data_IF_326907425518
#
_entry.id   IF_326907425518
#
_cell.length_a   1.000
_cell.length_b   1.000
_cell.length_c   1.000
_cell.angle_alpha   90.00
_cell.angle_beta   90.00
_cell.angle_gamma   90.00
#
_symmetry.space_group_name_H-M   'P 1'
#
loop_
_entity.id
_entity.type
_entity.pdbx_description
1 polymer ?
2 non-polymer ?
3 non-polymer ?
4 water ?
#
# COMPACT_ATOMS: atom_id res chain seq x y z
N UNK A 16 9.62 -1.56 -4.43
CA UNK A 16 8.72 -0.44 -3.99
C UNK A 16 7.22 -0.67 -4.27
N UNK A 17 6.88 -1.68 -5.06
CA UNK A 17 5.55 -2.27 -4.94
C UNK A 17 5.55 -2.95 -3.56
N UNK A 18 6.75 -3.26 -3.10
CA UNK A 18 6.93 -3.76 -1.77
C UNK A 18 6.56 -2.68 -0.72
N UNK A 19 7.11 -1.48 -0.86
CA UNK A 19 6.70 -0.35 0.00
C UNK A 19 5.21 -0.08 -0.10
N UNK A 20 4.69 0.00 -1.33
CA UNK A 20 3.27 0.37 -1.52
C UNK A 20 2.31 -0.55 -0.84
N UNK A 21 2.56 -1.85 -0.98
CA UNK A 21 1.71 -2.88 -0.40
C UNK A 21 1.77 -2.79 1.11
N UNK A 22 2.98 -2.61 1.66
CA UNK A 22 3.11 -2.41 3.10
C UNK A 22 2.43 -1.13 3.60
N UNK A 23 2.51 -0.04 2.86
CA UNK A 23 1.83 1.22 3.25
C UNK A 23 0.32 1.00 3.25
N UNK A 24 -0.19 0.42 2.17
CA UNK A 24 -1.61 0.13 2.10
C UNK A 24 -2.09 -0.81 3.21
N UNK A 25 -1.33 -1.88 3.50
CA UNK A 25 -1.73 -2.79 4.56
C UNK A 25 -1.83 -2.05 5.89
N UNK A 26 -0.83 -1.21 6.14
CA UNK A 26 -0.79 -0.45 7.39
C UNK A 26 -2.00 0.50 7.54
N UNK A 27 -2.36 1.20 6.46
CA UNK A 27 -3.54 2.06 6.46
C UNK A 27 -4.81 1.25 6.73
N UNK A 28 -4.90 0.02 6.18
CA UNK A 28 -6.09 -0.77 6.45
C UNK A 28 -6.09 -1.34 7.87
N UNK A 29 -4.93 -1.69 8.38
CA UNK A 29 -4.81 -2.16 9.75
C UNK A 29 -5.31 -1.09 10.74
N UNK A 30 -5.09 0.18 10.39
CA UNK A 30 -5.56 1.31 11.20
C UNK A 30 -7.09 1.41 11.19
N UNK A 31 -7.71 0.72 10.22
CA UNK A 31 -9.16 0.77 10.10
C UNK A 31 -9.80 -0.58 10.39
N UNK A 32 -9.08 -1.40 11.13
CA UNK A 32 -9.58 -2.65 11.68
C UNK A 32 -9.43 -3.90 10.83
N UNK A 33 -8.70 -3.81 9.71
CA UNK A 33 -8.41 -4.98 8.87
C UNK A 33 -7.24 -5.81 9.35
N UNK A 34 -7.34 -7.13 9.17
CA UNK A 34 -6.19 -8.00 9.30
C UNK A 34 -5.60 -8.13 7.92
N UNK A 35 -4.28 -8.01 7.80
CA UNK A 35 -3.64 -7.93 6.47
C UNK A 35 -2.47 -8.91 6.31
N UNK A 36 -2.20 -9.33 5.07
CA UNK A 36 -0.97 -10.03 4.70
C UNK A 36 -0.52 -9.37 3.39
N UNK A 37 0.78 -9.23 3.18
CA UNK A 37 1.29 -8.55 1.98
C UNK A 37 1.98 -9.51 1.04
N UNK A 38 1.98 -9.20 -0.26
CA UNK A 38 2.77 -9.94 -1.26
C UNK A 38 2.52 -11.45 -1.21
N UNK A 39 1.28 -11.82 -1.46
CA UNK A 39 0.84 -13.21 -1.36
C UNK A 39 0.66 -13.77 -2.77
N UNK A 40 1.30 -14.89 -3.07
CA UNK A 40 1.00 -15.56 -4.33
C UNK A 40 0.09 -16.71 -4.01
N UNK A 41 -1.06 -16.81 -4.71
CA UNK A 41 -1.93 -17.97 -4.51
C UNK A 41 -2.04 -18.73 -5.85
N UNK A 42 -2.23 -20.05 -5.78
CA UNK A 42 -2.50 -20.84 -6.99
C UNK A 42 -3.97 -20.61 -7.38
N UNK A 43 -4.17 -19.91 -8.50
CA UNK A 43 -5.54 -19.67 -8.95
C UNK A 43 -6.15 -20.93 -9.55
N UNK A 44 -7.39 -20.79 -10.00
CA UNK A 44 -8.08 -21.89 -10.69
C UNK A 44 -7.23 -22.34 -11.89
N UNK A 45 -6.58 -21.35 -12.52
CA UNK A 45 -5.80 -21.58 -13.75
C UNK A 45 -4.29 -21.45 -13.53
N UNK A 46 -3.84 -20.34 -12.96
CA UNK A 46 -2.41 -20.10 -12.83
C UNK A 46 -2.13 -19.38 -11.51
N UNK A 47 -0.87 -19.28 -11.14
CA UNK A 47 -0.47 -18.47 -9.96
C UNK A 47 -0.78 -17.00 -10.13
N UNK A 48 -1.25 -16.36 -9.06
CA UNK A 48 -1.61 -14.95 -9.12
C UNK A 48 -1.00 -14.24 -7.94
N UNK A 49 -0.38 -13.09 -8.20
CA UNK A 49 0.14 -12.22 -7.13
C UNK A 49 -0.96 -11.30 -6.57
N UNK A 50 -1.09 -11.26 -5.26
CA UNK A 50 -2.06 -10.35 -4.60
C UNK A 50 -1.23 -9.43 -3.69
N UNK A 51 -1.27 -8.12 -3.96
CA UNK A 51 -0.39 -7.17 -3.20
C UNK A 51 -0.75 -7.10 -1.72
N UNK A 52 -2.05 -7.11 -1.42
CA UNK A 52 -2.51 -7.18 -0.03
C UNK A 52 -3.77 -8.02 0.03
N UNK A 53 -3.81 -8.93 0.97
CA UNK A 53 -5.00 -9.64 1.32
C UNK A 53 -5.50 -9.01 2.63
N UNK A 54 -6.70 -8.45 2.63
CA UNK A 54 -7.22 -7.75 3.82
C UNK A 54 -8.57 -8.31 4.20
N UNK A 55 -8.73 -8.59 5.50
CA UNK A 55 -9.99 -9.14 5.97
C UNK A 55 -10.53 -8.33 7.15
N UNK A 56 -11.82 -8.04 7.12
CA UNK A 56 -12.48 -7.67 8.36
C UNK A 56 -13.95 -7.97 8.41
N UNK A 57 -14.34 -8.48 9.57
CA UNK A 57 -15.70 -8.96 9.84
C UNK A 57 -16.28 -9.82 8.74
N UNK A 58 -15.49 -10.78 8.32
CA UNK A 58 -15.94 -11.80 7.40
C UNK A 58 -15.96 -11.38 5.95
N UNK A 59 -15.40 -10.21 5.64
CA UNK A 59 -15.22 -9.81 4.24
C UNK A 59 -13.75 -9.93 3.94
N UNK A 60 -13.38 -10.46 2.76
CA UNK A 60 -11.96 -10.63 2.42
C UNK A 60 -11.69 -10.04 1.04
N UNK A 61 -10.74 -9.11 0.98
CA UNK A 61 -10.46 -8.36 -0.25
C UNK A 61 -9.16 -8.77 -0.91
N UNK A 62 -9.18 -8.86 -2.24
CA UNK A 62 -7.98 -9.05 -3.05
C UNK A 62 -7.50 -7.69 -3.50
N UNK A 63 -6.42 -7.18 -2.88
CA UNK A 63 -5.97 -5.82 -3.18
C UNK A 63 -4.75 -5.80 -4.09
N UNK A 64 -4.80 -4.99 -5.14
CA UNK A 64 -3.64 -4.72 -6.01
C UNK A 64 -3.33 -3.24 -6.02
N UNK A 65 -2.04 -2.90 -5.90
CA UNK A 65 -1.58 -1.52 -6.00
C UNK A 65 -1.11 -1.28 -7.42
N UNK A 66 -1.58 -0.19 -8.03
CA UNK A 66 -1.07 0.28 -9.29
C UNK A 66 -0.71 1.75 -9.12
N UNK A 67 0.52 2.00 -8.72
CA UNK A 67 0.99 3.37 -8.45
C UNK A 67 1.77 3.88 -9.67
N UNK A 68 1.90 5.20 -9.77
CA UNK A 68 2.65 5.82 -10.86
C UNK A 68 3.57 6.90 -10.27
N UNK A 69 4.73 7.12 -10.88
CA UNK A 69 5.59 8.25 -10.48
C UNK A 69 5.45 9.48 -11.39
N UNK A 70 4.53 9.39 -12.34
CA UNK A 70 4.16 10.49 -13.21
C UNK A 70 2.64 10.70 -13.12
N UNK A 71 2.13 11.90 -13.48
CA UNK A 71 0.70 12.16 -13.30
C UNK A 71 -0.10 11.53 -14.45
N UNK A 72 -0.32 10.22 -14.36
CA UNK A 72 -1.10 9.50 -15.36
C UNK A 72 -2.20 8.71 -14.66
N UNK A 73 -3.27 8.40 -15.39
CA UNK A 73 -4.41 7.66 -14.82
C UNK A 73 -4.11 6.18 -14.72
N UNK A 74 -4.76 5.51 -13.77
CA UNK A 74 -4.89 4.06 -13.80
C UNK A 74 -6.15 3.80 -14.61
N UNK A 75 -6.01 3.06 -15.70
CA UNK A 75 -7.10 2.99 -16.67
C UNK A 75 -7.86 1.70 -16.80
N UNK A 76 -8.64 1.61 -17.88
CA UNK A 76 -9.60 0.52 -18.04
C UNK A 76 -8.89 -0.82 -18.19
N UNK A 77 -7.79 -0.87 -18.92
CA UNK A 77 -7.08 -2.11 -19.10
C UNK A 77 -6.66 -2.71 -17.75
N UNK A 78 -6.08 -1.87 -16.89
CA UNK A 78 -5.69 -2.32 -15.54
C UNK A 78 -6.86 -2.85 -14.74
N UNK A 79 -7.99 -2.14 -14.78
CA UNK A 79 -9.21 -2.59 -14.11
C UNK A 79 -9.70 -3.96 -14.61
N UNK A 80 -9.71 -4.12 -15.94
CA UNK A 80 -10.18 -5.36 -16.52
C UNK A 80 -9.26 -6.54 -16.22
N UNK A 81 -7.95 -6.36 -16.32
CA UNK A 81 -6.91 -7.34 -15.86
C UNK A 81 -7.17 -7.79 -14.44
N UNK A 82 -7.40 -6.78 -13.59
CA UNK A 82 -7.63 -7.03 -12.17
C UNK A 82 -8.88 -7.84 -11.94
N UNK A 83 -9.94 -7.53 -12.71
CA UNK A 83 -11.15 -8.31 -12.56
C UNK A 83 -10.88 -9.77 -12.95
N UNK A 84 -10.19 -9.99 -14.07
CA UNK A 84 -9.82 -11.37 -14.46
C UNK A 84 -8.99 -12.08 -13.39
N UNK A 85 -8.07 -11.36 -12.76
CA UNK A 85 -7.28 -11.92 -11.64
C UNK A 85 -8.19 -12.37 -10.51
N UNK A 86 -9.11 -11.49 -10.13
CA UNK A 86 -10.10 -11.80 -9.08
C UNK A 86 -10.85 -13.10 -9.44
N UNK A 87 -11.33 -13.22 -10.68
CA UNK A 87 -12.09 -14.43 -11.03
C UNK A 87 -11.24 -15.69 -10.85
N UNK A 88 -9.95 -15.58 -11.17
CA UNK A 88 -9.04 -16.73 -11.07
C UNK A 88 -8.72 -17.12 -9.59
N UNK A 89 -8.83 -16.18 -8.64
CA UNK A 89 -8.54 -16.49 -7.22
C UNK A 89 -9.78 -16.59 -6.35
N UNK A 90 -10.93 -16.26 -6.93
CA UNK A 90 -12.17 -16.09 -6.17
C UNK A 90 -12.50 -17.32 -5.32
N UNK A 91 -12.23 -18.52 -5.85
CA UNK A 91 -12.48 -19.79 -5.14
C UNK A 91 -11.72 -19.93 -3.81
N UNK A 92 -10.66 -19.13 -3.63
CA UNK A 92 -9.93 -19.07 -2.36
C UNK A 92 -10.66 -18.28 -1.27
N UNK A 93 -11.81 -17.70 -1.61
CA UNK A 93 -12.63 -16.96 -0.62
C UNK A 93 -12.34 -15.48 -0.65
N UNK A 94 -12.59 -14.84 -1.79
CA UNK A 94 -12.42 -13.38 -1.90
C UNK A 94 -13.75 -12.77 -2.19
N UNK A 95 -14.10 -11.75 -1.41
CA UNK A 95 -15.36 -11.05 -1.53
C UNK A 95 -15.40 -10.15 -2.76
N UNK A 96 -14.32 -9.39 -2.96
CA UNK A 96 -14.24 -8.36 -3.96
C UNK A 96 -12.80 -8.04 -4.21
N UNK A 97 -12.47 -7.64 -5.45
CA UNK A 97 -11.16 -7.06 -5.70
C UNK A 97 -11.18 -5.56 -5.38
N UNK A 98 -10.00 -4.99 -5.15
CA UNK A 98 -9.87 -3.59 -4.72
C UNK A 98 -8.54 -3.07 -5.27
N UNK A 99 -8.58 -1.98 -6.01
CA UNK A 99 -7.36 -1.39 -6.55
C UNK A 99 -7.05 -0.10 -5.78
N UNK A 100 -5.79 0.02 -5.37
CA UNK A 100 -5.28 1.30 -4.85
C UNK A 100 -4.34 1.93 -5.85
N UNK A 101 -4.54 3.22 -6.09
CA UNK A 101 -3.59 3.95 -6.90
C UNK A 101 -3.25 5.27 -6.20
N UNK A 102 -2.06 5.77 -6.46
CA UNK A 102 -1.64 7.05 -5.90
C UNK A 102 -1.96 8.23 -6.82
N UNK A 103 -2.58 7.98 -7.98
CA UNK A 103 -3.04 9.06 -8.84
C UNK A 103 -4.58 9.07 -8.87
N UNK A 104 -5.15 8.85 -10.06
CA UNK A 104 -6.59 8.80 -10.24
C UNK A 104 -6.92 7.67 -11.20
N UNK A 105 -8.16 7.22 -11.15
CA UNK A 105 -8.68 6.26 -12.12
C UNK A 105 -9.31 7.04 -13.26
N UNK A 106 -9.17 6.54 -14.47
CA UNK A 106 -9.92 7.15 -15.60
C UNK A 106 -11.43 7.02 -15.44
N UNK A 107 -12.19 7.84 -16.17
CA UNK A 107 -13.66 7.70 -16.08
C UNK A 107 -14.12 6.32 -16.55
N UNK A 108 -13.42 5.76 -17.54
CA UNK A 108 -13.77 4.43 -18.04
C UNK A 108 -13.49 3.38 -16.98
N UNK A 109 -12.35 3.49 -16.31
CA UNK A 109 -12.06 2.55 -15.21
C UNK A 109 -13.08 2.65 -14.07
N UNK A 110 -13.49 3.88 -13.71
CA UNK A 110 -14.48 4.08 -12.65
C UNK A 110 -15.81 3.43 -13.03
N UNK A 111 -16.21 3.63 -14.28
CA UNK A 111 -17.47 3.06 -14.76
C UNK A 111 -17.44 1.53 -14.76
N UNK A 112 -16.38 0.97 -15.32
CA UNK A 112 -16.24 -0.49 -15.38
C UNK A 112 -16.22 -1.10 -13.96
N UNK A 113 -15.42 -0.48 -13.11
CA UNK A 113 -15.34 -0.94 -11.72
C UNK A 113 -16.69 -0.93 -11.01
N UNK A 114 -17.47 0.12 -11.19
CA UNK A 114 -18.78 0.23 -10.52
C UNK A 114 -19.69 -0.87 -11.04
N UNK A 115 -19.47 -1.24 -12.28
CA UNK A 115 -20.37 -2.17 -12.91
C UNK A 115 -20.07 -3.66 -12.74
N UNK A 116 -18.79 -4.06 -12.73
CA UNK A 116 -18.37 -5.29 -12.14
C UNK A 116 -18.12 -5.51 -10.67
N UNK A 117 -17.99 -4.43 -9.91
CA UNK A 117 -17.83 -4.61 -8.43
C UNK A 117 -16.37 -4.56 -7.96
N UNK A 118 -15.54 -3.75 -8.60
CA UNK A 118 -14.15 -3.54 -8.09
C UNK A 118 -14.14 -2.31 -7.20
N UNK A 119 -13.71 -2.46 -5.95
CA UNK A 119 -13.53 -1.29 -5.08
C UNK A 119 -12.35 -0.49 -5.59
N UNK A 120 -12.42 0.84 -5.49
CA UNK A 120 -11.30 1.66 -5.97
C UNK A 120 -10.92 2.68 -4.90
N UNK A 121 -9.62 2.82 -4.67
CA UNK A 121 -9.15 3.93 -3.82
C UNK A 121 -8.02 4.61 -4.54
N UNK A 122 -8.18 5.92 -4.79
CA UNK A 122 -7.14 6.72 -5.42
C UNK A 122 -6.55 7.69 -4.42
N UNK A 123 -5.69 8.59 -4.89
CA UNK A 123 -5.19 9.65 -4.02
C UNK A 123 -6.34 10.44 -3.38
N UNK A 124 -7.36 10.73 -4.19
CA UNK A 124 -8.45 11.61 -3.78
C UNK A 124 -9.84 11.05 -4.13
N UNK A 125 -9.94 9.71 -4.15
CA UNK A 125 -11.16 9.01 -4.57
C UNK A 125 -11.25 7.72 -3.75
N UNK A 126 -12.46 7.34 -3.26
CA UNK A 126 -13.71 8.08 -3.41
C UNK A 126 -13.66 9.32 -2.51
N UNK A 127 -14.66 10.18 -2.64
CA UNK A 127 -14.83 11.33 -1.79
C UNK A 127 -14.64 10.86 -0.34
N UNK A 128 -13.83 11.59 0.41
CA UNK A 128 -13.64 11.36 1.84
C UNK A 128 -12.78 10.15 2.22
N UNK A 129 -12.39 9.33 1.24
CA UNK A 129 -11.75 8.05 1.53
C UNK A 129 -10.45 7.79 0.74
N UNK A 130 -9.91 8.83 0.13
CA UNK A 130 -8.73 8.67 -0.70
C UNK A 130 -7.49 8.45 0.16
N UNK A 131 -6.39 8.03 -0.45
CA UNK A 131 -5.14 7.81 0.30
C UNK A 131 -4.73 9.12 1.01
N UNK A 132 -4.97 10.26 0.36
CA UNK A 132 -4.59 11.57 0.98
C UNK A 132 -5.27 11.71 2.35
N UNK A 133 -6.55 11.32 2.44
CA UNK A 133 -7.31 11.33 3.70
C UNK A 133 -6.83 10.25 4.68
N UNK A 134 -6.64 9.04 4.18
CA UNK A 134 -6.13 7.98 5.06
C UNK A 134 -4.82 8.39 5.75
N UNK A 135 -3.90 8.99 5.00
CA UNK A 135 -2.63 9.46 5.59
C UNK A 135 -2.82 10.71 6.45
N UNK A 136 -3.42 11.74 5.88
CA UNK A 136 -3.43 13.07 6.51
C UNK A 136 -4.33 13.13 7.73
N UNK A 137 -5.40 12.34 7.75
CA UNK A 137 -6.29 12.31 8.92
C UNK A 137 -5.61 11.77 10.19
N UNK A 138 -4.51 11.03 10.00
CA UNK A 138 -3.76 10.47 11.14
C UNK A 138 -2.43 11.17 11.33
N UNK A 139 -2.13 12.14 10.46
CA UNK A 139 -0.84 12.82 10.45
C UNK A 139 0.33 11.93 10.07
N UNK A 140 0.13 11.06 9.10
CA UNK A 140 1.19 10.11 8.68
C UNK A 140 2.08 10.62 7.52
N UNK A 141 3.39 10.34 7.61
CA UNK A 141 4.35 10.71 6.59
C UNK A 141 5.08 9.47 6.15
N UNK A 142 4.84 9.01 4.91
CA UNK A 142 5.57 7.84 4.36
C UNK A 142 7.08 8.06 4.42
N UNK A 143 7.87 7.02 4.73
CA UNK A 143 9.33 7.19 4.82
C UNK A 143 10.01 7.49 3.50
N UNK A 144 9.26 7.35 2.39
CA UNK A 144 9.76 7.74 1.08
C UNK A 144 10.12 9.23 0.99
N UNK A 145 9.64 10.02 1.95
CA UNK A 145 9.96 11.45 2.00
C UNK A 145 11.40 11.68 2.49
N UNK A 146 12.00 10.68 3.12
CA UNK A 146 13.32 10.83 3.69
C UNK A 146 14.43 10.72 2.65
N UNK A 147 15.53 11.41 2.92
CA UNK A 147 16.78 11.28 2.14
C UNK A 147 17.45 9.91 2.35
N UNK A 148 16.82 8.85 1.87
CA UNK A 148 17.36 7.49 2.02
C UNK A 148 17.33 6.73 0.68
N UNK A 149 18.28 5.80 0.50
CA UNK A 149 18.35 5.01 -0.74
C UNK A 149 17.44 3.77 -0.69
N UNK A 150 17.35 3.08 -1.82
CA UNK A 150 16.46 1.91 -1.98
C UNK A 150 16.81 0.77 -1.03
N UNK A 151 18.08 0.68 -0.65
CA UNK A 151 18.56 -0.35 0.27
C UNK A 151 18.08 -0.06 1.71
N UNK A 152 18.45 1.12 2.21
CA UNK A 152 17.95 1.64 3.51
C UNK A 152 16.43 1.58 3.56
N UNK A 153 15.79 2.09 2.52
CA UNK A 153 14.34 2.04 2.38
C UNK A 153 13.78 0.63 2.57
N UNK A 154 14.31 -0.33 1.82
CA UNK A 154 13.82 -1.71 1.88
C UNK A 154 14.03 -2.37 3.25
N UNK A 155 15.21 -2.16 3.82
CA UNK A 155 15.51 -2.57 5.21
C UNK A 155 14.47 -2.06 6.17
N UNK A 156 14.18 -0.76 6.12
CA UNK A 156 13.16 -0.18 6.99
C UNK A 156 11.81 -0.87 6.77
N UNK A 157 11.36 -0.95 5.51
CA UNK A 157 10.07 -1.59 5.21
C UNK A 157 9.95 -3.05 5.69
N UNK A 158 10.96 -3.88 5.42
CA UNK A 158 11.00 -5.27 5.89
C UNK A 158 10.74 -5.35 7.42
N UNK A 159 11.24 -4.36 8.16
CA UNK A 159 11.03 -4.27 9.61
C UNK A 159 9.63 -3.72 9.91
N UNK A 160 8.87 -3.45 8.86
CA UNK A 160 7.51 -2.89 9.00
C UNK A 160 7.53 -1.40 9.24
N UNK A 161 8.64 -0.77 8.90
CA UNK A 161 8.79 0.67 9.12
C UNK A 161 8.35 1.33 7.82
N UNK A 162 7.17 1.95 7.86
CA UNK A 162 6.66 2.58 6.64
C UNK A 162 6.42 4.09 6.80
N UNK A 163 6.28 4.54 8.04
CA UNK A 163 6.02 5.97 8.32
C UNK A 163 7.18 6.55 9.13
N UNK A 164 7.34 7.88 9.07
CA UNK A 164 8.39 8.54 9.87
C UNK A 164 8.27 8.21 11.34
N UNK A 165 7.04 8.18 11.86
CA UNK A 165 6.82 7.79 13.25
C UNK A 165 7.40 6.42 13.59
N UNK A 166 7.40 5.50 12.62
CA UNK A 166 7.93 4.16 12.86
C UNK A 166 9.44 4.14 13.07
N UNK A 167 10.13 5.01 12.35
CA UNK A 167 11.56 5.20 12.49
C UNK A 167 11.87 5.69 13.92
N UNK A 168 11.10 6.67 14.38
CA UNK A 168 11.27 7.26 15.71
C UNK A 168 11.00 6.21 16.79
N UNK A 169 9.91 5.45 16.65
CA UNK A 169 9.58 4.51 17.72
C UNK A 169 10.39 3.18 17.64
N UNK A 170 11.03 2.93 16.49
CA UNK A 170 11.92 1.78 16.33
C UNK A 170 13.17 2.03 17.19
N UNK A 171 13.74 3.23 17.04
CA UNK A 171 14.86 3.67 17.87
C UNK A 171 16.18 3.32 17.22
N UNK A 172 17.21 4.12 17.54
CA UNK A 172 18.49 3.97 16.84
C UNK A 172 19.07 2.58 17.08
N UNK A 173 18.78 2.01 18.24
CA UNK A 173 19.24 0.65 18.51
C UNK A 173 18.72 -0.40 17.50
N UNK A 174 17.42 -0.35 17.22
CA UNK A 174 16.77 -1.27 16.28
C UNK A 174 17.18 -1.05 14.80
N UNK A 175 17.42 0.21 14.44
CA UNK A 175 17.86 0.56 13.10
C UNK A 175 19.25 -0.04 12.81
N UNK A 176 20.06 -0.16 13.85
CA UNK A 176 21.37 -0.81 13.70
C UNK A 176 21.25 -2.31 13.39
N UNK A 177 20.38 -3.03 14.09
CA UNK A 177 20.10 -4.44 13.76
C UNK A 177 19.72 -4.66 12.31
N UNK A 178 18.83 -3.82 11.78
CA UNK A 178 18.34 -4.06 10.44
C UNK A 178 19.35 -3.66 9.36
N UNK A 179 20.47 -3.07 9.77
CA UNK A 179 21.59 -2.83 8.86
C UNK A 179 22.18 -1.44 8.74
N UNK A 180 21.60 -0.46 9.42
CA UNK A 180 22.13 0.90 9.34
C UNK A 180 23.36 1.04 10.24
N UNK A 181 24.36 1.78 9.77
CA UNK A 181 25.45 2.22 10.63
C UNK A 181 24.87 3.08 11.77
N UNK A 182 25.61 3.19 12.87
CA UNK A 182 25.22 4.09 13.97
C UNK A 182 24.94 5.50 13.47
N UNK A 183 25.84 5.99 12.61
CA UNK A 183 25.76 7.34 12.08
C UNK A 183 24.52 7.50 11.22
N UNK A 184 24.29 6.55 10.31
CA UNK A 184 23.12 6.61 9.44
C UNK A 184 21.83 6.50 10.25
N UNK A 185 21.81 5.65 11.26
CA UNK A 185 20.65 5.53 12.15
C UNK A 185 20.33 6.87 12.85
N UNK A 186 21.34 7.54 13.40
CA UNK A 186 21.13 8.86 13.99
C UNK A 186 20.58 9.87 12.97
N UNK A 187 21.12 9.84 11.76
CA UNK A 187 20.72 10.80 10.72
C UNK A 187 19.26 10.57 10.33
N UNK A 188 18.88 9.31 10.15
CA UNK A 188 17.52 8.97 9.72
C UNK A 188 16.48 9.33 10.80
N UNK A 189 16.80 9.02 12.05
CA UNK A 189 15.95 9.44 13.17
C UNK A 189 15.80 10.97 13.23
N UNK A 190 16.91 11.70 13.10
CA UNK A 190 16.82 13.15 13.09
C UNK A 190 15.98 13.67 11.91
N UNK A 191 16.10 13.05 10.74
CA UNK A 191 15.33 13.49 9.58
C UNK A 191 13.84 13.24 9.83
N UNK A 192 13.54 12.09 10.43
CA UNK A 192 12.12 11.73 10.67
C UNK A 192 11.53 12.69 11.69
N UNK A 193 12.28 12.99 12.75
CA UNK A 193 11.81 13.95 13.77
C UNK A 193 11.54 15.31 13.14
N UNK A 194 12.41 15.74 12.24
CA UNK A 194 12.26 17.02 11.57
C UNK A 194 11.01 17.12 10.67
N UNK A 195 10.73 16.03 9.94
CA UNK A 195 9.49 15.95 9.14
C UNK A 195 8.27 16.07 10.06
N UNK A 196 8.27 15.29 11.13
CA UNK A 196 7.11 15.24 12.02
C UNK A 196 6.88 16.58 12.74
N UNK A 197 7.97 17.29 13.06
CA UNK A 197 7.83 18.56 13.76
C UNK A 197 7.73 19.79 12.85
N UNK A 198 7.79 19.57 11.53
CA UNK A 198 7.90 20.65 10.55
C UNK A 198 6.65 20.88 9.69
N UNK A 199 5.51 20.38 10.15
CA UNK A 199 4.26 20.41 9.37
C UNK A 199 3.53 21.76 9.43
X LIG B 1 4.57 9.58 10.53
X LIG C 1 -8.93 4.53 -20.49
X LIG C 1 -10.17 5.13 -20.99
X LIG C 1 -7.95 5.59 -20.42
X LIG C 1 -8.49 3.49 -21.42
X LIG C 1 -9.16 3.99 -19.16
X LIG D 1 -4.11 1.20 -18.14
X LIG D 1 -4.36 1.98 -19.35
X LIG D 1 -3.66 2.06 -17.02
X LIG D 1 -3.07 0.20 -18.40
X LIG D 1 -5.34 0.53 -17.79
X LIG E 1 -2.15 -21.31 -2.06
X LIG E 1 -3.11 -20.25 -1.78
X LIG E 1 -1.83 -21.29 -3.48
X LIG E 1 -2.73 -22.60 -1.69
X LIG E 1 -0.92 -21.12 -1.29
X LIG F 1 1.43 -21.71 -12.81
X LIG F 1 1.70 -22.10 -14.22
X LIG F 1 1.24 -20.26 -12.73
X LIG F 1 2.64 -22.07 -12.06
X LIG F 1 0.29 -22.44 -12.30
X LIG G 1 4.85 4.94 -13.98
X LIG G 1 5.79 4.95 -15.09
X LIG G 1 3.51 4.59 -14.46
X LIG G 1 4.80 6.28 -13.39
X LIG G 1 5.30 3.99 -12.98
X LIG H 1 -13.83 2.15 7.52
X LIG H 1 -13.37 3.50 7.34
X LIG H 1 -14.99 1.89 6.65
X LIG H 1 -14.22 1.93 8.90
X LIG H 1 -12.76 1.22 7.16
X LIG I 1 28.68 0.92 12.78
X LIG I 1 27.92 1.97 13.44
X LIG I 1 29.01 1.33 11.41
X LIG I 1 27.92 -0.33 12.71
X LIG I 1 29.90 0.67 13.53
X LIG J 1 -2.92 8.48 16.36
X LIG J 1 -4.29 8.51 15.84
X LIG J 1 -2.05 9.34 15.54
X LIG J 1 -2.43 7.12 16.31
X LIG J 1 -2.90 9.00 17.74
X LIG K 1 2.35 -9.93 6.65
X LIG K 1 1.59 -10.47 7.77
X LIG K 1 1.87 -8.60 6.34
X LIG K 1 2.18 -10.78 5.46
X LIG K 1 3.75 -9.87 7.03
#
# INVERSE_FOLDING_TARGET
MGSSHHHHHHSSGRENLYFQGHMVARLLEEHGFETKTNVIVQGNCVEQEIDVVAERDGERYMIECKFHNIPVYTGLKEAMYTYARFLDVEKHGFTQPWIFTNTKFSEEAKKYAGCVGIKLTGWSYPEKEGIEVLLESKGLYPITILRIDKEVLDELVRAGLVFCRDVVSAGEEKLREIGLSAKKAREVIAEAKKVIGGS
CL CL
SO4 S O1 O2 O3 O4
SO4 S O1 O2 O3 O4
SO4 S O1 O2 O3 O4
SO4 S O1 O2 O3 O4
SO4 S O1 O2 O3 O4
SO4 S O1 O2 O3 O4
SO4 S O1 O2 O3 O4
SO4 S O1 O2 O3 O4
SO4 S O1 O2 O3 O4
#
